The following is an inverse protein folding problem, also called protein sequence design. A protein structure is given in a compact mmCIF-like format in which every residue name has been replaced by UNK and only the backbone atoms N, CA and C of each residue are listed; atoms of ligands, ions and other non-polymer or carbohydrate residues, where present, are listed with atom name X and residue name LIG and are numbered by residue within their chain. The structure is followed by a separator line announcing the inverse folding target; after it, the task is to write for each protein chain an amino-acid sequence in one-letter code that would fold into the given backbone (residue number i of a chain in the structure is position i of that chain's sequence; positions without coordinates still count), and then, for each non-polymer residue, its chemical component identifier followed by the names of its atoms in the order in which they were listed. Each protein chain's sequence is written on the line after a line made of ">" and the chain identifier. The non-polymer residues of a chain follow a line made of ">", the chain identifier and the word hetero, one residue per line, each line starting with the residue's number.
data_IF_928153104395
#
_entry.id   IF_928153104395
#
_cell.length_a   1.000
_cell.length_b   1.000
_cell.length_c   1.000
_cell.angle_alpha   90.00
_cell.angle_beta   90.00
_cell.angle_gamma   90.00
#
_symmetry.space_group_name_H-M   'P 1'
#
loop_
_entity.id
_entity.type
_entity.pdbx_description
1 polymer ?
#
# COMPACT_ATOMS: atom_id res chain seq x y z
N UNK A 1 7.21 -10.52 7.01
CA UNK A 1 6.95 -9.25 6.71
C UNK A 1 7.49 -8.04 6.51
N UNK A 2 8.05 -7.24 7.43
CA UNK A 2 8.99 -6.19 6.94
C UNK A 2 10.34 -6.81 6.26
N UNK A 3 10.91 -7.63 5.98
CA UNK A 3 12.21 -8.40 5.32
C UNK A 3 11.78 -8.86 4.08
N UNK A 4 9.78 -9.05 3.94
CA UNK A 4 9.57 -9.31 2.79
C UNK A 4 9.13 -7.85 1.91
N UNK A 5 8.99 -6.97 2.32
CA UNK A 5 8.58 -5.46 1.85
C UNK A 5 10.09 -4.98 1.35
N UNK A 6 11.07 -4.95 2.30
CA UNK A 6 12.32 -4.65 1.91
C UNK A 6 13.04 -5.14 1.28
N UNK A 7 12.88 -6.50 0.79
CA UNK A 7 13.72 -7.28 -0.52
C UNK A 7 12.67 -6.96 -1.68
N UNK A 8 11.21 -6.90 -1.96
CA UNK A 8 10.49 -6.24 -2.85
C UNK A 8 10.96 -4.75 -3.33
N UNK A 9 10.66 -4.14 -2.23
CA UNK A 9 11.73 -2.52 -2.51
C UNK A 9 12.69 -2.52 -3.27
N UNK A 10 14.23 -3.10 -2.18
CA UNK A 10 15.40 -2.87 -3.29
C UNK A 10 15.50 -4.09 -4.19
N UNK A 11 14.67 -4.80 -4.59
CA UNK A 11 14.38 -5.60 -6.22
C UNK A 11 14.08 -4.29 -7.16
N UNK A 12 12.99 -3.45 -6.68
CA UNK A 12 12.40 -2.60 -7.51
C UNK A 12 13.50 -1.66 -7.47
N UNK A 13 14.17 -1.08 -6.54
CA UNK A 13 14.93 -0.14 -7.15
C UNK A 13 16.50 -0.55 -7.82
N UNK A 14 16.27 -1.71 -7.55
CA UNK A 14 17.55 -2.50 -8.46
C UNK A 14 17.24 -2.53 -9.98
N UNK A 15 15.74 -2.95 -10.50
CA UNK A 15 15.17 -2.64 -11.89
C UNK A 15 14.67 -1.09 -11.69
N UNK A 16 15.31 -0.12 -11.48
CA UNK A 16 15.16 0.99 -11.90
C UNK A 16 13.40 1.26 -12.20
N UNK A 17 12.61 0.45 -11.23
CA UNK A 17 10.78 0.68 -11.20
C UNK A 17 10.62 2.49 -10.73
N UNK A 18 9.73 2.72 -11.54
CA UNK A 18 9.25 3.94 -11.19
C UNK A 18 8.12 3.26 -9.38
N UNK A 19 8.75 4.04 -8.36
CA UNK A 19 8.29 3.64 -7.42
C UNK A 19 6.08 4.01 -7.43
N UNK A 20 6.04 5.00 -8.23
CA UNK A 20 4.76 5.67 -8.40
C UNK A 20 3.82 4.97 -9.70
N UNK A 21 4.37 3.69 -10.73
CA UNK A 21 4.17 3.22 -11.34
C UNK A 21 3.39 1.76 -10.26
N UNK A 22 2.07 1.91 -9.99
CA UNK A 22 1.54 0.41 -9.19
C UNK A 22 1.31 0.41 -7.89
N UNK A 23 1.39 -0.16 -7.07
CA UNK A 23 1.09 -0.42 -5.73
C UNK A 23 1.90 -1.44 -5.08
N UNK A 24 2.02 -1.45 -3.80
CA UNK A 24 2.37 -2.40 -2.69
C UNK A 24 1.60 -3.31 -2.27
N UNK A 25 1.82 -4.24 -2.65
CA UNK A 25 1.02 -5.62 -1.97
C UNK A 25 1.58 -6.84 -1.11
N UNK A 26 0.59 -6.79 -0.07
CA UNK A 26 1.33 -7.52 0.89
C UNK A 26 0.43 -8.64 1.61
N UNK A 27 0.98 -9.67 1.89
CA UNK A 27 -0.03 -10.82 2.54
C UNK A 27 -0.32 -10.61 4.01
N UNK A 28 0.48 -10.24 4.68
CA UNK A 28 0.13 -9.54 6.03
C UNK A 28 -0.35 -8.46 6.06
N UNK A 29 -0.90 -7.81 7.60
CA UNK A 29 -1.33 -6.97 8.46
C UNK A 29 -0.54 -5.68 7.98
N UNK A 30 -0.60 -4.60 7.79
CA UNK A 30 -0.21 -3.19 7.18
C UNK A 30 0.24 -2.54 8.94
N UNK A 31 1.35 -2.01 9.12
CA UNK A 31 2.33 -1.68 10.35
C UNK A 31 2.24 -0.05 10.23
N UNK A 32 2.38 0.26 10.95
CA UNK A 32 3.00 1.86 11.09
C UNK A 32 4.18 2.19 10.47
N UNK A 33 5.13 0.68 10.95
CA UNK A 33 6.56 0.84 9.99
C UNK A 33 6.38 0.28 8.72
N UNK A 34 5.25 -0.03 7.80
CA UNK A 34 5.25 -0.94 6.96
C UNK A 34 4.83 0.74 5.81
N UNK A 35 4.21 1.22 5.91
CA UNK A 35 3.71 2.43 5.75
C UNK A 35 4.92 3.69 5.43
N UNK A 36 5.75 3.42 6.52
CA UNK A 36 6.84 4.14 6.54
C UNK A 36 7.68 4.50 5.57
N UNK A 37 7.98 2.43 5.18
CA UNK A 37 8.60 1.87 4.35
C UNK A 37 8.12 2.36 2.97
N UNK A 38 6.61 2.08 2.43
CA UNK A 38 6.39 2.35 1.21
C UNK A 38 6.50 3.94 0.79
N UNK A 39 6.19 4.77 1.90
CA UNK A 39 6.18 6.19 1.44
C UNK A 39 7.78 6.72 1.16
N UNK A 40 8.79 6.22 2.04
CA UNK A 40 10.10 6.48 1.43
C UNK A 40 10.86 5.71 0.03
N UNK A 41 9.90 4.66 0.00
CA UNK A 41 10.59 3.88 -1.32
C UNK A 41 9.28 4.78 -2.47
N UNK A 42 8.55 5.84 -2.03
CA UNK A 42 7.88 6.79 -2.92
C UNK A 42 6.49 6.30 -3.71
N UNK A 43 6.02 4.56 -3.38
CA UNK A 43 4.91 4.29 -3.67
C UNK A 43 3.44 5.09 -3.38
N UNK A 44 2.69 5.61 -3.86
CA UNK A 44 1.34 6.11 -3.39
C UNK A 44 0.49 5.12 -2.79
N UNK A 45 0.45 4.00 -3.33
CA UNK A 45 -0.49 3.05 -2.88
C UNK A 45 0.05 1.75 -2.28
N UNK A 46 -0.23 1.29 -0.60
CA UNK A 46 -0.48 0.13 -0.02
C UNK A 46 -1.53 -0.46 0.48
N UNK A 47 -2.12 -2.29 -0.66
CA UNK A 47 -2.84 -2.80 -0.45
C UNK A 47 -2.32 -4.22 1.06
N UNK A 48 -2.99 -4.44 1.47
CA UNK A 48 -3.00 -5.43 2.68
C UNK A 48 -3.55 -6.47 2.82
N UNK A 49 -3.33 -7.96 2.87
CA UNK A 49 -4.98 -8.71 2.29
C UNK A 49 -5.86 -8.84 4.01
N UNK A 50 -4.97 -8.34 4.95
CA UNK A 50 -5.06 -8.14 6.45
C UNK A 50 -5.76 -6.93 7.07
N UNK A 51 -6.22 -6.86 7.90
CA UNK A 51 -6.30 -5.75 8.49
C UNK A 51 -5.59 -5.42 9.16
N UNK A 52 -5.46 -3.58 8.76
CA UNK A 52 -4.22 -2.74 9.20
C UNK A 52 -4.64 -2.73 10.94
N UNK A 53 -3.53 -2.07 11.14
CA UNK A 53 -3.26 -0.97 12.94
C UNK A 53 -4.00 0.16 12.74
N UNK A 54 -4.42 0.82 14.00
CA UNK A 54 -5.07 2.11 13.68
C UNK A 54 -4.02 2.86 13.60
N UNK A 55 -2.88 2.75 14.23
CA UNK A 55 -1.96 3.50 14.05
C UNK A 55 -1.06 3.76 12.76
N UNK A 56 -1.42 2.57 11.74
CA UNK A 56 -1.08 2.71 10.40
C UNK A 56 -2.17 3.14 9.17
N UNK A 57 -3.22 3.21 10.10
CA UNK A 57 -4.07 3.78 8.78
C UNK A 57 -3.71 6.05 9.19
N UNK A 58 -3.65 6.03 10.90
CA UNK A 58 -3.18 7.49 10.74
C UNK A 58 -1.83 8.02 10.06
N UNK A 59 -0.84 6.89 9.75
CA UNK A 59 0.25 7.09 9.12
C UNK A 59 0.24 7.31 8.12
N UNK A 60 -0.77 6.48 7.73
CA UNK A 60 -1.06 6.23 5.90
C UNK A 60 -1.47 7.78 5.52
N UNK A 61 -2.26 8.53 6.26
CA UNK A 61 -2.86 9.50 6.35
C UNK A 61 -2.16 10.54 5.88
N UNK A 62 -1.37 10.84 7.16
CA UNK A 62 -0.24 11.48 7.32
C UNK A 62 0.78 11.93 6.17
N UNK A 63 1.12 10.39 5.26
CA UNK A 63 1.85 10.44 4.14
C UNK A 63 1.35 10.55 3.17
N UNK A 64 0.10 10.42 2.93
CA UNK A 64 -0.51 10.51 1.68
C UNK A 64 -0.55 9.04 0.42
N UNK A 65 -0.35 8.02 1.60
CA UNK A 65 -0.38 6.53 1.59
C UNK A 65 -1.84 6.18 1.06
N UNK A 66 -2.19 5.99 0.28
CA UNK A 66 -3.59 5.29 0.04
C UNK A 66 -3.42 3.57 0.91
N UNK A 67 -4.12 3.43 1.80
CA UNK A 67 -4.31 2.26 2.33
C UNK A 67 -5.47 1.37 1.98
N UNK A 68 -5.15 0.15 1.64
CA UNK A 68 -6.27 -0.64 1.11
C UNK A 68 -5.99 -2.02 2.28
N UNK A 69 -7.07 -2.63 2.86
CA UNK A 69 -7.03 -3.42 3.18
C UNK A 69 -8.34 -5.03 3.27
N UNK A 70 -7.46 -5.98 3.90
CA UNK A 70 -8.86 -6.86 3.85
C UNK A 70 -8.97 -7.30 2.27
N UNK A 71 -8.07 -7.12 1.45
CA UNK A 71 -8.38 -7.35 -0.09
C UNK A 71 -8.24 -8.99 -0.33
N UNK A 72 -9.32 -9.56 -0.82
CA UNK A 72 -9.52 -11.09 -1.50
C UNK A 72 -9.47 -10.03 -3.37
N UNK A 73 -10.39 -11.72 -3.95
CA UNK A 73 -10.25 -11.49 -5.63
C UNK A 73 -11.44 -10.89 -5.80
N UNK A 74 -12.29 -10.39 -5.56
CA UNK A 74 -13.58 -10.00 -5.19
C UNK A 74 -13.05 -8.43 -5.18
N UNK A 75 -12.45 -7.74 -4.43
CA UNK A 75 -12.53 -6.47 -4.14
C UNK A 75 -11.38 -5.89 -2.68
N UNK A 76 -11.37 -4.88 -2.28
CA UNK A 76 -10.28 -4.05 -1.30
C UNK A 76 -11.24 -3.49 -0.62
N UNK A 77 -10.99 -2.95 1.09
CA UNK A 77 -12.06 -1.81 1.47
C UNK A 77 -10.84 -1.11 1.73
N UNK A 78 -11.11 0.15 1.40
CA UNK A 78 -10.16 1.67 1.41
C UNK A 78 -10.38 2.01 3.29
N UNK A 79 -9.09 2.30 4.01
CA UNK A 79 -8.93 2.99 5.17
C UNK A 79 -8.70 3.76 5.57
N UNK A 80 -7.83 4.52 4.05
CA UNK A 80 -7.78 6.03 4.30
C UNK A 80 -8.68 7.24 3.55
N UNK A 81 -8.87 8.15 4.07
CA UNK A 81 -9.87 9.44 3.80
C UNK A 81 -9.48 9.86 2.04
N UNK A 82 -9.29 8.84 1.22
CA UNK A 82 -8.68 9.89 0.03
C UNK A 82 -9.56 9.25 -1.22
N UNK A 83 -9.78 10.00 -2.06
CA UNK A 83 -10.61 9.97 -3.64
C UNK A 83 -10.39 8.84 -4.10
N UNK A 84 -11.40 7.64 -4.32
CA UNK A 84 -10.89 6.65 -4.94
C UNK A 84 -10.62 6.24 -5.98
N UNK A 85 -9.36 6.05 -6.37
CA UNK A 85 -8.68 5.95 -7.71
C UNK A 85 -8.91 5.02 -8.49
N UNK A 86 -9.42 3.47 -8.09
CA UNK A 86 -9.58 2.72 -8.74
C UNK A 86 -11.77 2.49 -8.97
N UNK A 87 -11.66 3.42 -8.53
CA UNK A 87 -13.11 3.78 -9.56
C UNK A 87 -13.47 4.59 -10.82
N UNK A 88 -12.56 4.61 -10.97
CA UNK A 88 -11.87 5.46 -12.71
C UNK A 88 -11.46 4.87 -13.57
N UNK A 89 -11.24 3.17 -13.48
CA UNK A 89 -10.73 1.94 -14.59
C UNK A 89 -11.87 1.19 -14.58
N UNK A 90 -12.96 0.76 -14.03
CA UNK A 90 -13.53 -0.25 -13.84
C UNK A 90 -15.31 0.31 -14.34
N UNK A 91 -15.19 0.97 -15.74
CA UNK A 91 -16.60 0.36 -16.46
C UNK A 91 -15.98 -0.10 -17.90
N UNK A 92 -16.98 -1.57 -18.09
CA UNK A 92 -16.93 -1.82 -18.88
C UNK A 92 -17.56 -0.68 -20.42
#
# INVERSE_FOLDING_TARGET
>A
RHNALDKTIGALIRSDADARSGFILITSRASYEMIEKTARFGASTLIAISAPTSLAVERAEALGITLYAIARADGAMQFTNFANEFSKETRP
#
